data_IF_479199332280
#
_entry.id   IF_479199332280
#
_cell.length_a   1.000
_cell.length_b   1.000
_cell.length_c   1.000
_cell.angle_alpha   90.00
_cell.angle_beta   90.00
_cell.angle_gamma   90.00
#
_symmetry.space_group_name_H-M   'P 1'
#
loop_
_entity.id
_entity.type
_entity.pdbx_description
1 polymer ?
2 non-polymer ?
3 water ?
#
# COMPACT_ATOMS: atom_id res chain seq x y z
N UNK A 4 24.87 -6.10 -12.21
CA UNK A 4 24.35 -5.28 -11.06
C UNK A 4 23.93 -3.89 -11.52
N UNK A 5 24.59 -3.40 -12.57
CA UNK A 5 24.48 -2.01 -12.96
C UNK A 5 23.25 -1.73 -13.83
N UNK A 6 22.65 -0.58 -13.56
CA UNK A 6 21.62 -0.06 -14.40
C UNK A 6 22.28 0.56 -15.64
N UNK A 7 21.93 0.06 -16.82
CA UNK A 7 22.53 0.52 -18.08
C UNK A 7 21.59 1.44 -18.85
N UNK A 8 20.29 1.11 -18.89
CA UNK A 8 19.29 1.99 -19.49
C UNK A 8 19.05 3.19 -18.61
N UNK A 9 18.36 4.19 -19.17
CA UNK A 9 17.95 5.35 -18.37
C UNK A 9 16.45 5.36 -18.16
N UNK A 10 16.05 5.91 -17.03
CA UNK A 10 14.65 5.91 -16.55
C UNK A 10 14.19 7.35 -16.42
N UNK A 11 13.20 7.69 -17.23
CA UNK A 11 12.69 9.04 -17.31
C UNK A 11 11.21 9.05 -16.96
N UNK A 12 10.85 9.84 -15.95
CA UNK A 12 9.44 9.95 -15.57
C UNK A 12 8.89 11.30 -15.95
N UNK A 13 7.65 11.33 -16.43
CA UNK A 13 6.93 12.58 -16.66
C UNK A 13 5.85 12.75 -15.60
N UNK A 14 5.80 13.94 -15.01
CA UNK A 14 4.78 14.36 -14.03
C UNK A 14 4.09 15.63 -14.48
N UNK A 15 2.97 15.92 -13.83
CA UNK A 15 2.25 17.14 -14.18
C UNK A 15 0.77 16.94 -14.05
N UNK A 16 0.04 18.05 -13.97
CA UNK A 16 -1.38 17.95 -13.89
C UNK A 16 -1.95 17.35 -15.16
N UNK A 17 -3.18 16.92 -14.98
CA UNK A 17 -3.96 16.16 -15.93
C UNK A 17 -3.87 16.74 -17.36
N UNK A 18 -3.85 18.06 -17.48
CA UNK A 18 -3.83 18.63 -18.82
C UNK A 18 -2.46 18.99 -19.44
N UNK A 19 -1.42 18.93 -18.60
CA UNK A 19 -0.11 19.56 -18.85
C UNK A 19 0.66 19.12 -20.12
N UNK A 20 0.15 18.12 -20.82
CA UNK A 20 0.76 17.63 -22.07
C UNK A 20 1.81 16.54 -21.86
N UNK A 21 1.71 15.87 -20.71
CA UNK A 21 2.59 14.74 -20.36
C UNK A 21 2.70 13.75 -21.49
N UNK A 22 1.54 13.18 -21.85
CA UNK A 22 1.47 12.12 -22.85
C UNK A 22 2.02 12.55 -24.21
N UNK A 23 1.71 13.77 -24.67
CA UNK A 23 2.30 14.30 -25.92
C UNK A 23 3.84 14.30 -25.87
N UNK A 24 4.40 14.94 -24.85
CA UNK A 24 5.86 15.04 -24.71
C UNK A 24 6.53 13.72 -24.48
N UNK A 25 5.90 12.86 -23.66
CA UNK A 25 6.48 11.52 -23.44
C UNK A 25 6.50 10.71 -24.74
N UNK A 26 5.44 10.83 -25.54
CA UNK A 26 5.35 10.16 -26.85
C UNK A 26 6.44 10.66 -27.80
N UNK A 27 6.64 11.97 -27.82
CA UNK A 27 7.64 12.62 -28.67
C UNK A 27 9.04 12.19 -28.26
N UNK A 28 9.27 12.02 -26.95
CA UNK A 28 10.60 11.63 -26.50
C UNK A 28 10.86 10.20 -26.89
N UNK A 29 9.89 9.34 -26.67
CA UNK A 29 10.00 7.95 -27.12
C UNK A 29 10.36 7.87 -28.60
N UNK A 30 9.61 8.59 -29.44
CA UNK A 30 9.88 8.62 -30.88
C UNK A 30 11.31 9.06 -31.17
N UNK A 31 11.77 10.12 -30.49
CA UNK A 31 13.15 10.62 -30.64
C UNK A 31 14.19 9.55 -30.28
N UNK A 32 13.97 8.89 -29.14
CA UNK A 32 14.87 7.84 -28.70
C UNK A 32 14.92 6.68 -29.71
N UNK A 33 13.76 6.21 -30.15
CA UNK A 33 13.69 5.17 -31.19
C UNK A 33 14.37 5.54 -32.49
N UNK A 34 14.13 6.76 -32.96
CA UNK A 34 14.74 7.26 -34.19
C UNK A 34 16.23 7.16 -34.11
N UNK A 35 16.75 7.23 -32.89
CA UNK A 35 18.19 7.13 -32.63
C UNK A 35 18.68 5.73 -32.24
N UNK A 36 17.87 4.71 -32.52
CA UNK A 36 18.20 3.31 -32.24
C UNK A 36 18.47 3.01 -30.76
N UNK A 37 17.85 3.80 -29.88
CA UNK A 37 17.84 3.51 -28.45
C UNK A 37 16.60 2.66 -28.23
N UNK A 38 16.76 1.52 -27.56
CA UNK A 38 15.62 0.66 -27.23
C UNK A 38 14.89 1.26 -26.04
N UNK A 39 13.57 1.32 -26.12
CA UNK A 39 12.81 2.06 -25.10
C UNK A 39 11.43 1.46 -24.95
N UNK A 40 11.00 1.34 -23.69
CA UNK A 40 9.66 0.91 -23.34
C UNK A 40 8.92 2.11 -22.77
N UNK A 41 7.73 2.36 -23.30
CA UNK A 41 6.89 3.44 -22.80
C UNK A 41 5.82 2.86 -21.87
N UNK A 42 5.85 3.25 -20.59
CA UNK A 42 4.90 2.78 -19.58
C UNK A 42 4.12 3.99 -19.03
N UNK A 43 2.97 3.72 -18.40
CA UNK A 43 2.21 4.78 -17.71
C UNK A 43 1.53 4.19 -16.51
N UNK A 44 1.35 5.03 -15.50
CA UNK A 44 0.61 4.66 -14.31
C UNK A 44 -0.51 5.65 -14.09
N UNK A 45 -1.64 5.16 -13.62
CA UNK A 45 -1.99 3.78 -13.41
C UNK A 45 -2.20 3.08 -14.72
N UNK A 46 -2.17 1.75 -14.72
CA UNK A 46 -2.51 1.00 -15.90
C UNK A 46 -3.32 -0.20 -15.49
N UNK A 47 -3.80 -0.93 -16.49
CA UNK A 47 -4.76 -2.01 -16.27
C UNK A 47 -4.09 -3.36 -16.55
N UNK A 48 -2.82 -3.45 -16.23
CA UNK A 48 -2.10 -4.68 -16.45
C UNK A 48 -2.69 -5.88 -15.75
N UNK A 49 -3.21 -5.67 -14.54
CA UNK A 49 -3.83 -6.76 -13.76
C UNK A 49 -5.13 -6.27 -13.17
N UNK A 50 -5.75 -7.09 -12.31
CA UNK A 50 -6.94 -6.67 -11.59
C UNK A 50 -6.79 -5.46 -10.68
N UNK A 51 -5.55 -5.16 -10.26
CA UNK A 51 -5.33 -3.99 -9.40
C UNK A 51 -5.76 -2.73 -10.16
N UNK A 52 -5.20 -2.57 -11.37
CA UNK A 52 -5.53 -1.48 -12.26
C UNK A 52 -6.97 -1.42 -12.68
N UNK A 53 -7.61 -2.58 -12.85
CA UNK A 53 -9.07 -2.56 -13.10
C UNK A 53 -9.90 -1.91 -11.98
N UNK A 54 -9.52 -2.16 -10.71
CA UNK A 54 -10.21 -1.46 -9.60
C UNK A 54 -9.95 0.05 -9.61
N UNK A 55 -8.70 0.41 -9.88
CA UNK A 55 -8.36 1.82 -10.00
C UNK A 55 -9.20 2.52 -11.06
N UNK A 56 -9.45 1.86 -12.20
CA UNK A 56 -10.34 2.49 -13.22
C UNK A 56 -11.73 2.80 -12.67
N UNK A 57 -12.31 1.85 -11.90
CA UNK A 57 -13.64 2.06 -11.35
C UNK A 57 -13.64 3.21 -10.36
N UNK A 58 -12.56 3.37 -9.62
CA UNK A 58 -12.40 4.51 -8.72
C UNK A 58 -12.44 5.84 -9.48
N UNK A 59 -11.60 5.95 -10.50
CA UNK A 59 -11.48 7.20 -11.27
C UNK A 59 -12.78 7.55 -12.01
N UNK A 60 -13.55 6.52 -12.38
CA UNK A 60 -14.87 6.73 -13.01
C UNK A 60 -15.95 7.04 -11.96
N UNK A 61 -15.56 6.98 -10.69
CA UNK A 61 -16.46 7.21 -9.55
C UNK A 61 -17.58 6.18 -9.50
N UNK A 62 -17.26 4.95 -9.94
CA UNK A 62 -18.23 3.85 -9.97
C UNK A 62 -18.26 3.11 -8.64
N UNK A 63 -17.13 3.12 -7.92
CA UNK A 63 -17.11 2.57 -6.58
C UNK A 63 -16.87 3.70 -5.58
N UNK A 64 -17.17 3.46 -4.32
CA UNK A 64 -16.84 4.41 -3.27
C UNK A 64 -15.77 3.85 -2.33
N UNK A 65 -14.53 3.95 -2.77
CA UNK A 65 -13.40 3.43 -2.00
C UNK A 65 -12.83 4.50 -1.10
N UNK A 66 -12.31 4.08 0.06
CA UNK A 66 -11.74 5.01 1.03
C UNK A 66 -10.40 5.51 0.51
N UNK A 67 -9.94 6.62 1.05
CA UNK A 67 -8.77 7.27 0.55
C UNK A 67 -7.54 6.38 0.73
N UNK A 68 -7.39 5.74 1.90
CA UNK A 68 -6.20 4.88 2.08
C UNK A 68 -6.18 3.65 1.15
N UNK A 69 -7.35 3.04 0.96
CA UNK A 69 -7.46 1.86 0.13
C UNK A 69 -6.96 2.22 -1.28
N UNK A 70 -7.52 3.27 -1.90
CA UNK A 70 -7.12 3.64 -3.27
C UNK A 70 -5.65 4.01 -3.37
N UNK A 71 -5.15 4.68 -2.34
CA UNK A 71 -3.76 5.13 -2.33
C UNK A 71 -2.86 3.89 -2.44
N UNK A 72 -3.20 2.87 -1.63
CA UNK A 72 -2.38 1.66 -1.64
C UNK A 72 -2.51 0.88 -2.94
N UNK A 73 -3.66 0.91 -3.60
CA UNK A 73 -3.76 0.24 -4.90
C UNK A 73 -2.87 0.91 -5.95
N UNK A 74 -2.83 2.24 -5.96
CA UNK A 74 -1.91 2.95 -6.87
C UNK A 74 -0.44 2.55 -6.66
N UNK A 75 -0.06 2.41 -5.39
CA UNK A 75 1.34 2.06 -5.11
C UNK A 75 1.56 0.62 -5.52
N UNK A 76 0.63 -0.26 -5.19
CA UNK A 76 0.72 -1.68 -5.55
C UNK A 76 0.89 -1.88 -7.08
N UNK A 77 0.18 -1.06 -7.87
CA UNK A 77 0.28 -1.08 -9.33
C UNK A 77 1.73 -0.72 -9.74
N UNK A 78 2.40 0.19 -9.05
CA UNK A 78 3.81 0.44 -9.37
C UNK A 78 4.69 -0.75 -8.98
N UNK A 79 4.46 -1.32 -7.79
CA UNK A 79 5.28 -2.45 -7.36
C UNK A 79 5.22 -3.65 -8.31
N UNK A 80 4.05 -3.87 -8.92
CA UNK A 80 3.84 -5.02 -9.82
C UNK A 80 4.64 -4.87 -11.10
N UNK A 81 5.17 -3.65 -11.30
CA UNK A 81 5.99 -3.34 -12.46
C UNK A 81 7.49 -3.27 -12.24
N UNK A 82 7.90 -3.37 -10.98
CA UNK A 82 9.31 -3.23 -10.65
C UNK A 82 10.22 -4.30 -11.27
N UNK A 83 9.78 -5.56 -11.27
CA UNK A 83 10.55 -6.63 -11.92
C UNK A 83 10.83 -6.27 -13.37
N UNK A 84 9.77 -5.90 -14.10
CA UNK A 84 9.88 -5.55 -15.51
C UNK A 84 10.83 -4.35 -15.71
N UNK A 85 10.64 -3.29 -14.91
CA UNK A 85 11.42 -2.08 -15.10
C UNK A 85 12.91 -2.35 -14.78
N UNK A 86 13.15 -3.12 -13.71
CA UNK A 86 14.55 -3.48 -13.37
C UNK A 86 15.19 -4.24 -14.49
N UNK A 87 14.47 -5.24 -15.02
CA UNK A 87 15.04 -6.08 -16.06
C UNK A 87 15.37 -5.30 -17.33
N UNK A 88 14.47 -4.43 -17.76
CA UNK A 88 14.73 -3.61 -18.95
C UNK A 88 15.96 -2.75 -18.76
N UNK A 89 16.04 -2.08 -17.63
CA UNK A 89 17.15 -1.16 -17.38
C UNK A 89 18.48 -1.90 -17.25
N UNK A 90 18.46 -3.08 -16.66
CA UNK A 90 19.65 -3.93 -16.59
C UNK A 90 20.17 -4.29 -17.98
N UNK A 91 19.24 -4.49 -18.91
CA UNK A 91 19.57 -4.86 -20.29
C UNK A 91 19.96 -3.65 -21.17
N UNK A 92 19.77 -2.44 -20.67
CA UNK A 92 20.16 -1.24 -21.39
C UNK A 92 19.00 -0.64 -22.15
N UNK A 93 17.80 -1.16 -21.90
CA UNK A 93 16.59 -0.64 -22.49
C UNK A 93 16.11 0.49 -21.59
N UNK A 94 15.86 1.65 -22.20
CA UNK A 94 15.39 2.78 -21.43
C UNK A 94 13.89 2.65 -21.11
N UNK A 95 13.48 3.31 -20.03
CA UNK A 95 12.07 3.32 -19.66
C UNK A 95 11.62 4.77 -19.58
N UNK A 96 10.59 5.08 -20.35
CA UNK A 96 9.93 6.39 -20.29
C UNK A 96 8.53 6.13 -19.68
N UNK A 97 8.21 6.81 -18.57
CA UNK A 97 6.99 6.50 -17.82
C UNK A 97 6.16 7.75 -17.54
N UNK A 98 4.86 7.71 -17.86
CA UNK A 98 3.95 8.79 -17.65
C UNK A 98 3.33 8.60 -16.26
N UNK A 99 3.80 9.40 -15.30
CA UNK A 99 3.38 9.41 -13.86
C UNK A 99 4.07 8.29 -13.09
N UNK A 100 4.25 8.57 -11.80
CA UNK A 100 4.97 7.63 -10.93
C UNK A 100 4.56 7.88 -9.51
N UNK A 101 5.46 7.64 -8.54
CA UNK A 101 5.16 7.86 -7.11
C UNK A 101 4.89 9.31 -6.77
N UNK A 102 5.46 10.22 -7.57
CA UNK A 102 5.20 11.66 -7.30
C UNK A 102 3.70 12.01 -7.45
N UNK A 103 3.04 11.48 -8.49
CA UNK A 103 1.58 11.58 -8.63
C UNK A 103 0.88 10.98 -7.41
N UNK A 104 1.35 9.81 -7.00
CA UNK A 104 0.75 9.10 -5.85
C UNK A 104 0.65 10.01 -4.62
N UNK A 105 1.76 10.69 -4.34
CA UNK A 105 1.84 11.58 -3.18
C UNK A 105 1.03 12.90 -3.43
N UNK A 106 1.25 13.49 -4.60
CA UNK A 106 0.64 14.79 -4.89
C UNK A 106 -0.88 14.69 -4.91
N UNK A 107 -1.43 13.66 -5.53
CA UNK A 107 -2.88 13.51 -5.60
C UNK A 107 -3.47 13.10 -4.25
N UNK A 108 -2.88 12.14 -3.58
CA UNK A 108 -3.49 11.72 -2.30
C UNK A 108 -3.39 12.81 -1.23
N UNK A 109 -2.23 13.47 -1.15
CA UNK A 109 -2.01 14.43 -0.08
C UNK A 109 -2.67 15.75 -0.42
N UNK A 110 -2.70 16.07 -1.72
CA UNK A 110 -3.34 17.30 -2.21
C UNK A 110 -4.85 17.20 -2.27
N UNK A 111 -5.38 16.24 -3.03
CA UNK A 111 -6.82 16.05 -3.17
C UNK A 111 -7.53 15.33 -2.01
N UNK A 112 -6.88 14.33 -1.42
CA UNK A 112 -7.57 13.51 -0.43
C UNK A 112 -7.18 13.85 0.99
N UNK A 113 -6.24 14.78 1.13
CA UNK A 113 -5.81 15.32 2.42
C UNK A 113 -5.11 14.27 3.29
N UNK A 114 -4.49 13.27 2.66
CA UNK A 114 -3.75 12.26 3.42
C UNK A 114 -2.40 12.85 3.83
N UNK A 115 -1.85 12.36 4.93
CA UNK A 115 -0.59 12.85 5.42
C UNK A 115 0.49 12.48 4.40
N UNK A 116 1.38 13.43 4.09
CA UNK A 116 2.43 13.23 3.08
C UNK A 116 3.31 12.03 3.39
N UNK A 117 3.75 11.90 4.65
CA UNK A 117 4.71 10.86 4.98
C UNK A 117 4.01 9.52 4.87
N UNK A 118 2.76 9.43 5.34
CA UNK A 118 1.99 8.19 5.20
C UNK A 118 1.88 7.81 3.71
N UNK A 119 1.60 8.81 2.86
CA UNK A 119 1.53 8.60 1.41
C UNK A 119 2.84 8.15 0.79
N UNK A 120 3.97 8.68 1.27
CA UNK A 120 5.26 8.33 0.69
C UNK A 120 5.69 6.90 1.03
N UNK A 121 5.37 6.45 2.25
CA UNK A 121 5.95 5.20 2.75
C UNK A 121 5.78 3.97 1.82
N UNK A 122 4.56 3.71 1.31
CA UNK A 122 4.47 2.45 0.54
C UNK A 122 5.27 2.47 -0.74
N UNK A 123 5.54 3.66 -1.30
CA UNK A 123 6.44 3.75 -2.48
C UNK A 123 7.93 3.76 -2.14
N UNK A 124 8.29 3.77 -0.86
CA UNK A 124 9.69 3.70 -0.49
C UNK A 124 10.27 2.38 -0.96
N UNK A 125 11.37 2.45 -1.70
CA UNK A 125 12.02 1.27 -2.28
C UNK A 125 11.79 1.06 -3.77
N UNK A 126 10.87 1.81 -4.38
CA UNK A 126 10.71 1.75 -5.83
C UNK A 126 12.00 2.21 -6.47
N UNK A 127 12.24 1.78 -7.70
CA UNK A 127 13.43 2.25 -8.45
C UNK A 127 13.28 3.77 -8.64
N UNK A 128 14.37 4.49 -8.36
CA UNK A 128 14.42 5.95 -8.59
C UNK A 128 14.75 6.30 -10.03
N UNK A 129 13.98 7.19 -10.66
CA UNK A 129 14.35 7.59 -12.03
C UNK A 129 15.57 8.50 -12.09
N UNK A 130 16.17 8.59 -13.28
CA UNK A 130 17.34 9.46 -13.50
C UNK A 130 16.89 10.92 -13.50
N UNK A 131 15.71 11.16 -14.09
CA UNK A 131 15.15 12.50 -14.13
C UNK A 131 13.62 12.43 -14.15
N UNK A 132 12.99 13.46 -13.59
CA UNK A 132 11.56 13.65 -13.67
C UNK A 132 11.37 14.96 -14.40
N UNK A 133 10.67 14.90 -15.53
CA UNK A 133 10.26 16.15 -16.21
C UNK A 133 8.88 16.46 -15.69
N UNK A 134 8.79 17.59 -14.99
CA UNK A 134 7.54 18.11 -14.44
C UNK A 134 6.99 19.12 -15.42
N UNK A 135 5.89 18.75 -16.07
CA UNK A 135 5.27 19.61 -17.09
C UNK A 135 4.39 20.56 -16.33
N UNK A 136 4.92 21.77 -16.18
CA UNK A 136 4.31 22.75 -15.31
C UNK A 136 3.27 23.60 -16.01
N UNK A 137 2.01 23.35 -15.72
CA UNK A 137 0.93 24.21 -16.19
C UNK A 137 0.11 24.69 -14.99
N UNK A 138 0.17 26.00 -14.69
CA UNK A 138 -0.59 26.47 -13.52
C UNK A 138 -2.06 26.17 -13.71
N UNK A 139 -2.72 25.63 -12.67
CA UNK A 139 -4.14 25.40 -12.85
C UNK A 139 -4.81 26.75 -12.76
N UNK A 140 -5.67 27.06 -13.70
CA UNK A 140 -6.42 28.33 -13.64
C UNK A 140 -7.66 28.25 -14.53
N UNK A 141 -8.52 29.26 -14.41
CA UNK A 141 -9.84 29.18 -15.03
C UNK A 141 -9.91 29.74 -16.44
N UNK A 152 -13.52 13.20 -11.88
CA UNK A 152 -12.85 13.22 -10.59
C UNK A 152 -11.74 14.31 -10.55
N UNK A 153 -11.64 15.02 -9.43
CA UNK A 153 -10.58 16.01 -9.22
C UNK A 153 -10.63 17.22 -10.17
N UNK A 154 -11.59 17.26 -11.10
CA UNK A 154 -11.48 18.24 -12.19
C UNK A 154 -11.61 19.72 -11.78
N UNK A 155 -12.17 19.95 -10.59
CA UNK A 155 -12.35 21.31 -10.07
C UNK A 155 -11.02 22.03 -9.90
N UNK A 156 -10.94 23.28 -10.37
CA UNK A 156 -9.68 24.01 -10.30
C UNK A 156 -9.11 24.11 -8.87
N UNK A 157 -9.96 24.22 -7.85
CA UNK A 157 -9.46 24.31 -6.47
C UNK A 157 -8.73 23.02 -6.09
N UNK A 158 -9.23 21.91 -6.60
CA UNK A 158 -8.61 20.61 -6.31
C UNK A 158 -7.29 20.53 -7.07
N UNK A 159 -7.31 20.91 -8.34
CA UNK A 159 -6.09 20.96 -9.16
C UNK A 159 -5.00 21.83 -8.48
N UNK A 160 -5.41 22.99 -7.95
CA UNK A 160 -4.49 23.82 -7.19
C UNK A 160 -3.88 23.17 -5.95
N UNK A 161 -4.70 22.44 -5.18
CA UNK A 161 -4.15 21.64 -4.08
C UNK A 161 -3.09 20.62 -4.56
N UNK A 162 -3.41 19.91 -5.64
CA UNK A 162 -2.45 18.94 -6.18
C UNK A 162 -1.19 19.64 -6.67
N UNK A 163 -1.38 20.76 -7.37
CA UNK A 163 -0.25 21.58 -7.83
C UNK A 163 0.68 21.99 -6.68
N UNK A 164 0.08 22.42 -5.58
CA UNK A 164 0.83 22.81 -4.39
C UNK A 164 1.64 21.65 -3.81
N UNK A 165 1.04 20.47 -3.71
CA UNK A 165 1.77 19.33 -3.16
C UNK A 165 2.90 18.86 -4.09
N UNK A 166 2.73 18.98 -5.39
CA UNK A 166 3.82 18.64 -6.28
C UNK A 166 5.07 19.46 -5.98
N UNK A 167 4.88 20.64 -5.37
CA UNK A 167 6.04 21.48 -5.00
C UNK A 167 6.94 20.85 -3.96
N UNK A 168 6.44 19.83 -3.26
CA UNK A 168 7.28 19.09 -2.30
C UNK A 168 8.56 18.59 -2.97
N UNK A 169 8.54 18.35 -4.27
CA UNK A 169 9.67 17.76 -4.99
C UNK A 169 10.52 18.77 -5.78
N UNK A 170 10.11 20.02 -5.76
CA UNK A 170 10.62 21.00 -6.73
C UNK A 170 12.10 21.31 -6.57
N UNK A 171 12.61 21.17 -5.34
CA UNK A 171 13.99 21.52 -4.98
C UNK A 171 15.00 20.39 -5.22
N UNK A 172 14.50 19.21 -5.59
CA UNK A 172 15.36 18.05 -5.74
C UNK A 172 16.13 18.09 -7.04
N UNK A 173 17.33 17.51 -7.03
CA UNK A 173 18.21 17.54 -8.18
C UNK A 173 17.67 16.78 -9.41
N UNK A 174 16.88 15.72 -9.16
CA UNK A 174 16.32 14.91 -10.25
C UNK A 174 15.12 15.56 -10.93
N UNK A 175 14.58 16.60 -10.30
CA UNK A 175 13.32 17.22 -10.72
C UNK A 175 13.58 18.40 -11.66
N UNK A 176 13.12 18.25 -12.90
CA UNK A 176 13.34 19.29 -13.92
C UNK A 176 12.04 19.95 -14.28
N UNK A 177 11.92 21.21 -13.86
CA UNK A 177 10.71 21.94 -14.19
C UNK A 177 10.73 22.34 -15.67
N UNK A 178 9.66 22.03 -16.36
CA UNK A 178 9.48 22.39 -17.78
C UNK A 178 8.26 23.29 -17.89
N UNK A 179 8.43 24.49 -18.45
CA UNK A 179 7.28 25.36 -18.68
C UNK A 179 6.43 24.81 -19.81
N UNK A 180 5.31 24.21 -19.46
CA UNK A 180 4.54 23.50 -20.45
C UNK A 180 3.45 24.35 -21.08
N UNK A 181 3.55 25.66 -20.86
CA UNK A 181 2.69 26.62 -21.58
C UNK A 181 3.29 27.00 -22.94
N UNK A 182 4.55 26.61 -23.16
CA UNK A 182 5.27 27.00 -24.39
C UNK A 182 4.83 26.13 -25.57
N UNK A 183 5.39 26.39 -26.76
CA UNK A 183 5.03 25.66 -27.97
C UNK A 183 5.47 24.20 -27.83
N UNK A 184 4.69 23.28 -28.37
CA UNK A 184 4.97 21.83 -28.30
C UNK A 184 6.39 21.50 -28.78
N UNK A 185 6.80 22.05 -29.93
CA UNK A 185 8.14 21.83 -30.46
C UNK A 185 9.25 22.31 -29.51
N UNK A 186 9.04 23.46 -28.89
CA UNK A 186 10.04 24.07 -28.01
C UNK A 186 10.18 23.30 -26.69
N UNK A 187 9.05 22.83 -26.18
CA UNK A 187 9.04 21.94 -25.01
C UNK A 187 9.85 20.68 -25.30
N UNK A 188 9.55 20.05 -26.43
CA UNK A 188 10.26 18.88 -26.87
C UNK A 188 11.76 19.15 -27.01
N UNK A 189 12.14 20.27 -27.64
CA UNK A 189 13.56 20.58 -27.76
C UNK A 189 14.23 20.76 -26.40
N UNK A 190 13.52 21.35 -25.45
CA UNK A 190 14.05 21.54 -24.11
C UNK A 190 14.26 20.18 -23.43
N UNK A 191 13.28 19.31 -23.56
CA UNK A 191 13.39 17.97 -22.98
C UNK A 191 14.55 17.19 -23.61
N UNK A 192 14.67 17.24 -24.95
CA UNK A 192 15.82 16.60 -25.59
C UNK A 192 17.16 17.18 -25.06
N UNK A 193 17.23 18.50 -24.90
CA UNK A 193 18.42 19.17 -24.36
C UNK A 193 18.79 18.63 -22.95
N UNK A 194 17.77 18.42 -22.13
CA UNK A 194 17.97 17.94 -20.77
C UNK A 194 18.34 16.46 -20.74
N UNK A 195 17.67 15.65 -21.56
CA UNK A 195 18.08 14.24 -21.74
C UNK A 195 19.54 14.10 -22.16
N UNK A 196 20.04 14.99 -23.03
CA UNK A 196 21.42 14.81 -23.51
C UNK A 196 22.44 15.12 -22.40
N UNK A 197 22.00 15.76 -21.31
CA UNK A 197 22.87 15.99 -20.15
C UNK A 197 23.10 14.76 -19.25
N UNK A 198 22.18 13.79 -19.31
CA UNK A 198 22.28 12.59 -18.48
C UNK A 198 23.57 11.83 -18.77
N UNK A 199 24.20 11.39 -17.68
CA UNK A 199 25.39 10.52 -17.74
C UNK A 199 25.13 9.32 -18.67
N UNK A 200 26.06 9.05 -19.56
CA UNK A 200 25.92 7.93 -20.51
C UNK A 200 26.27 6.57 -19.89
N UNK A 201 27.20 6.56 -18.94
CA UNK A 201 27.76 5.33 -18.32
C UNK A 201 26.72 4.60 -17.49
N UNK A 202 26.90 3.28 -17.30
CA UNK A 202 26.06 2.57 -16.32
C UNK A 202 26.32 3.07 -14.90
N UNK A 203 25.36 2.78 -14.03
CA UNK A 203 25.43 3.21 -12.64
C UNK A 203 24.68 2.22 -11.76
N UNK A 204 24.87 2.34 -10.45
CA UNK A 204 24.12 1.59 -9.45
C UNK A 204 22.65 1.99 -9.52
N UNK A 205 21.73 1.04 -9.28
CA UNK A 205 20.33 1.41 -9.05
C UNK A 205 20.24 2.22 -7.77
N UNK A 206 19.39 3.24 -7.79
CA UNK A 206 19.01 4.00 -6.61
C UNK A 206 17.49 3.81 -6.40
N UNK A 207 17.02 4.15 -5.21
CA UNK A 207 15.62 3.87 -4.83
C UNK A 207 14.96 5.03 -4.10
N UNK A 208 13.65 5.15 -4.25
CA UNK A 208 12.91 6.16 -3.50
C UNK A 208 13.05 5.87 -2.01
N UNK A 209 13.13 6.90 -1.16
CA UNK A 209 13.13 8.31 -1.51
C UNK A 209 14.52 8.91 -1.37
N UNK A 210 15.54 8.21 -1.89
CA UNK A 210 16.96 8.63 -1.72
C UNK A 210 17.35 9.76 -2.67
N UNK B 3 -22.79 9.27 20.15
CA UNK B 3 -21.51 10.03 20.09
C UNK B 3 -20.38 9.32 19.28
N UNK B 4 -19.17 9.87 19.39
CA UNK B 4 -18.07 9.43 18.54
C UNK B 4 -17.09 8.51 19.28
N UNK B 5 -17.43 8.12 20.51
CA UNK B 5 -16.53 7.27 21.30
C UNK B 5 -16.68 5.80 20.92
N UNK B 6 -15.57 5.06 21.02
CA UNK B 6 -15.59 3.62 20.85
C UNK B 6 -16.31 3.03 22.06
N UNK B 7 -17.35 2.25 21.81
CA UNK B 7 -18.20 1.69 22.88
C UNK B 7 -18.11 0.16 22.98
N UNK B 8 -17.91 -0.50 21.84
CA UNK B 8 -17.75 -1.96 21.83
C UNK B 8 -16.28 -2.30 22.01
N UNK B 9 -15.99 -3.57 22.27
CA UNK B 9 -14.59 -4.01 22.34
C UNK B 9 -14.17 -4.66 21.04
N UNK B 10 -12.89 -4.50 20.75
CA UNK B 10 -12.28 -4.99 19.52
C UNK B 10 -11.20 -5.98 19.94
N UNK B 11 -11.42 -7.24 19.57
CA UNK B 11 -10.57 -8.35 19.99
C UNK B 11 -10.01 -9.01 18.77
N UNK B 12 -8.68 -8.99 18.66
CA UNK B 12 -8.00 -9.71 17.55
C UNK B 12 -7.34 -11.04 17.96
N UNK B 13 -7.51 -12.04 17.10
CA UNK B 13 -6.82 -13.31 17.21
C UNK B 13 -5.73 -13.40 16.17
N UNK B 14 -4.54 -13.78 16.63
CA UNK B 14 -3.37 -14.05 15.77
C UNK B 14 -2.82 -15.44 16.06
N UNK B 15 -2.01 -15.93 15.13
CA UNK B 15 -1.30 -17.20 15.30
C UNK B 15 -1.15 -17.89 13.97
N UNK B 16 -0.31 -18.91 13.92
CA UNK B 16 -0.14 -19.65 12.66
C UNK B 16 -1.39 -20.43 12.23
N UNK B 17 -2.23 -20.76 13.21
CA UNK B 17 -3.38 -21.67 13.09
C UNK B 17 -3.20 -22.75 12.00
N UNK B 21 -6.76 -20.64 15.96
CA UNK B 21 -7.29 -19.27 16.08
C UNK B 21 -8.79 -19.30 15.98
N UNK B 22 -9.22 -19.87 14.85
CA UNK B 22 -10.62 -19.87 14.46
C UNK B 22 -11.55 -20.58 15.46
N UNK B 23 -11.19 -21.76 15.97
CA UNK B 23 -12.00 -22.41 17.05
C UNK B 23 -12.22 -21.53 18.29
N UNK B 24 -11.12 -21.00 18.84
CA UNK B 24 -11.20 -20.09 19.98
C UNK B 24 -12.01 -18.82 19.71
N UNK B 25 -11.84 -18.22 18.53
CA UNK B 25 -12.54 -16.97 18.31
C UNK B 25 -14.04 -17.26 18.21
N UNK B 26 -14.39 -18.40 17.59
CA UNK B 26 -15.78 -18.79 17.48
C UNK B 26 -16.40 -19.11 18.85
N UNK B 27 -15.66 -19.82 19.68
CA UNK B 27 -16.10 -20.06 21.07
C UNK B 27 -16.31 -18.76 21.84
N UNK B 28 -15.45 -17.77 21.62
CA UNK B 28 -15.60 -16.48 22.30
C UNK B 28 -16.85 -15.77 21.82
N UNK B 29 -17.07 -15.78 20.51
CA UNK B 29 -18.26 -15.11 19.97
C UNK B 29 -19.51 -15.74 20.54
N UNK B 30 -19.53 -17.06 20.65
CA UNK B 30 -20.75 -17.68 21.16
C UNK B 30 -20.98 -17.41 22.65
N UNK B 31 -19.89 -17.28 23.41
CA UNK B 31 -19.97 -16.90 24.83
C UNK B 31 -20.57 -15.50 24.99
N UNK B 32 -20.11 -14.56 24.16
CA UNK B 32 -20.59 -13.18 24.23
C UNK B 32 -22.08 -13.08 23.90
N UNK B 33 -22.50 -13.83 22.88
CA UNK B 33 -23.88 -13.84 22.44
C UNK B 33 -24.77 -14.41 23.54
N UNK B 34 -24.22 -15.36 24.30
CA UNK B 34 -24.95 -16.01 25.39
C UNK B 34 -25.10 -15.12 26.59
N UNK B 35 -24.23 -14.13 26.69
CA UNK B 35 -24.19 -13.17 27.78
C UNK B 35 -24.64 -11.76 27.41
N UNK B 36 -25.55 -11.69 26.44
CA UNK B 36 -26.27 -10.47 26.05
C UNK B 36 -25.40 -9.38 25.41
N UNK B 37 -24.21 -9.77 24.93
CA UNK B 37 -23.29 -8.85 24.29
C UNK B 37 -23.48 -8.98 22.78
N UNK B 38 -23.72 -7.87 22.10
CA UNK B 38 -23.82 -7.89 20.65
C UNK B 38 -22.40 -7.92 20.05
N UNK B 39 -22.20 -8.83 19.11
CA UNK B 39 -20.86 -9.08 18.57
C UNK B 39 -20.93 -9.56 17.12
N UNK B 40 -19.94 -9.12 16.34
CA UNK B 40 -19.76 -9.60 14.98
C UNK B 40 -18.39 -10.25 14.87
N UNK B 41 -18.39 -11.42 14.22
CA UNK B 41 -17.15 -12.14 13.95
C UNK B 41 -16.67 -11.74 12.55
N UNK B 42 -15.46 -11.20 12.49
CA UNK B 42 -14.85 -10.89 11.20
C UNK B 42 -13.53 -11.65 11.01
N UNK B 43 -13.06 -11.68 9.76
CA UNK B 43 -11.75 -12.26 9.52
C UNK B 43 -11.04 -11.57 8.36
N UNK B 44 -9.71 -11.60 8.41
CA UNK B 44 -8.89 -11.11 7.29
C UNK B 44 -7.96 -12.22 6.80
N UNK B 45 -7.68 -12.27 5.49
CA UNK B 45 -8.26 -11.40 4.44
C UNK B 45 -9.74 -11.72 4.24
N UNK B 46 -10.50 -10.71 3.85
CA UNK B 46 -11.84 -10.95 3.34
C UNK B 46 -11.70 -11.09 1.84
N UNK B 47 -11.88 -12.32 1.36
CA UNK B 47 -11.59 -12.65 -0.05
C UNK B 47 -12.71 -12.34 -1.02
N UNK B 48 -13.77 -11.70 -0.51
CA UNK B 48 -14.97 -11.43 -1.30
C UNK B 48 -15.01 -10.14 -2.07
N UNK B 49 -14.26 -9.14 -1.58
CA UNK B 49 -14.15 -7.83 -2.27
C UNK B 49 -13.30 -7.97 -3.53
N UNK B 50 -13.31 -6.95 -4.39
CA UNK B 50 -12.43 -6.93 -5.56
C UNK B 50 -10.96 -7.19 -5.18
N UNK B 51 -10.50 -6.47 -4.17
CA UNK B 51 -9.15 -6.64 -3.65
C UNK B 51 -8.99 -8.07 -3.12
N UNK B 52 -9.99 -8.50 -2.33
CA UNK B 52 -9.97 -9.84 -1.73
C UNK B 52 -9.86 -10.98 -2.75
N UNK B 53 -10.50 -10.80 -3.91
CA UNK B 53 -10.44 -11.83 -4.93
C UNK B 53 -9.04 -11.93 -5.50
N UNK B 54 -8.32 -10.81 -5.58
CA UNK B 54 -6.95 -10.90 -6.07
C UNK B 54 -6.09 -11.59 -5.03
N UNK B 55 -6.28 -11.27 -3.74
CA UNK B 55 -5.58 -11.97 -2.68
C UNK B 55 -5.84 -13.48 -2.75
N UNK B 56 -7.10 -13.83 -3.00
CA UNK B 56 -7.47 -15.25 -3.05
C UNK B 56 -6.67 -15.98 -4.14
N UNK B 57 -6.54 -15.33 -5.30
CA UNK B 57 -5.79 -15.91 -6.41
C UNK B 57 -4.30 -16.12 -6.05
N UNK B 58 -3.74 -15.18 -5.30
CA UNK B 58 -2.37 -15.31 -4.81
C UNK B 58 -2.23 -16.50 -3.83
N UNK B 59 -3.10 -16.56 -2.83
CA UNK B 59 -3.02 -17.65 -1.84
C UNK B 59 -3.24 -19.05 -2.47
N UNK B 60 -4.05 -19.12 -3.52
CA UNK B 60 -4.28 -20.39 -4.24
C UNK B 60 -3.18 -20.71 -5.24
N UNK B 61 -2.19 -19.81 -5.32
CA UNK B 61 -1.04 -19.94 -6.21
C UNK B 61 -1.44 -19.98 -7.70
N UNK B 62 -2.52 -19.28 -8.01
CA UNK B 62 -3.05 -19.16 -9.36
C UNK B 62 -2.36 -18.04 -10.14
N UNK B 63 -2.03 -16.96 -9.45
CA UNK B 63 -1.26 -15.87 -10.01
C UNK B 63 0.03 -15.68 -9.20
N UNK B 64 1.11 -15.33 -9.90
CA UNK B 64 2.33 -14.84 -9.27
C UNK B 64 2.24 -13.34 -9.03
N UNK B 65 2.70 -12.94 -7.87
CA UNK B 65 2.74 -11.54 -7.50
C UNK B 65 4.02 -11.22 -6.76
N UNK B 66 4.46 -9.98 -6.92
CA UNK B 66 5.64 -9.59 -6.20
C UNK B 66 5.31 -9.39 -4.73
N UNK B 67 6.34 -9.52 -3.89
CA UNK B 67 6.15 -9.39 -2.44
C UNK B 67 5.49 -8.09 -1.94
N UNK B 68 5.96 -6.94 -2.45
CA UNK B 68 5.45 -5.67 -2.03
C UNK B 68 4.00 -5.53 -2.52
N UNK B 69 3.73 -5.99 -3.73
CA UNK B 69 2.37 -5.87 -4.30
C UNK B 69 1.36 -6.61 -3.41
N UNK B 70 1.62 -7.89 -3.13
CA UNK B 70 0.67 -8.61 -2.27
C UNK B 70 0.60 -8.03 -0.85
N UNK B 71 1.73 -7.58 -0.31
CA UNK B 71 1.72 -7.02 1.01
C UNK B 71 0.73 -5.81 1.06
N UNK B 72 0.80 -4.98 0.02
CA UNK B 72 0.00 -3.77 0.02
C UNK B 72 -1.50 -4.10 -0.18
N UNK B 73 -1.78 -5.13 -0.95
CA UNK B 73 -3.16 -5.57 -1.10
C UNK B 73 -3.72 -6.08 0.22
N UNK B 74 -2.96 -6.84 1.00
CA UNK B 74 -3.45 -7.26 2.32
C UNK B 74 -3.79 -6.04 3.20
N UNK B 75 -2.94 -5.02 3.16
CA UNK B 75 -3.21 -3.84 3.97
C UNK B 75 -4.47 -3.12 3.43
N UNK B 76 -4.56 -2.95 2.10
CA UNK B 76 -5.73 -2.27 1.52
C UNK B 76 -7.03 -2.98 1.90
N UNK B 77 -6.96 -4.31 1.95
CA UNK B 77 -8.09 -5.14 2.28
C UNK B 77 -8.56 -4.83 3.71
N UNK B 78 -7.63 -4.49 4.60
CA UNK B 78 -8.08 -3.97 5.93
C UNK B 78 -8.66 -2.58 5.86
N UNK B 79 -8.02 -1.67 5.15
CA UNK B 79 -8.53 -0.32 5.05
C UNK B 79 -9.96 -0.27 4.56
N UNK B 80 -10.28 -1.14 3.60
CA UNK B 80 -11.63 -1.10 2.98
C UNK B 80 -12.70 -1.59 3.94
N UNK B 81 -12.28 -2.20 5.07
CA UNK B 81 -13.24 -2.57 6.13
C UNK B 81 -13.22 -1.66 7.35
N UNK B 82 -12.41 -0.59 7.37
CA UNK B 82 -12.39 0.32 8.53
C UNK B 82 -13.71 1.03 8.84
N UNK B 83 -14.39 1.51 7.82
CA UNK B 83 -15.66 2.19 8.05
C UNK B 83 -16.66 1.25 8.71
N UNK B 84 -16.69 0.01 8.24
CA UNK B 84 -17.61 -1.01 8.76
C UNK B 84 -17.24 -1.33 10.23
N UNK B 85 -15.96 -1.53 10.52
CA UNK B 85 -15.52 -1.83 11.89
C UNK B 85 -15.76 -0.67 12.85
N UNK B 86 -15.41 0.54 12.41
CA UNK B 86 -15.68 1.75 13.20
C UNK B 86 -17.18 1.83 13.52
N UNK B 87 -18.02 1.63 12.51
CA UNK B 87 -19.47 1.74 12.68
C UNK B 87 -20.01 0.79 13.74
N UNK B 88 -19.56 -0.47 13.69
CA UNK B 88 -19.98 -1.46 14.69
C UNK B 88 -19.59 -1.01 16.11
N UNK B 89 -18.35 -0.60 16.26
CA UNK B 89 -17.79 -0.22 17.56
C UNK B 89 -18.47 1.04 18.14
N UNK B 90 -18.81 1.98 17.27
CA UNK B 90 -19.57 3.18 17.67
C UNK B 90 -20.95 2.82 18.23
N UNK B 91 -21.53 1.74 17.73
CA UNK B 91 -22.85 1.27 18.13
C UNK B 91 -22.82 0.43 19.42
N UNK B 92 -21.62 0.14 19.91
CA UNK B 92 -21.46 -0.75 21.08
C UNK B 92 -21.39 -2.22 20.66
N UNK B 93 -21.28 -2.48 19.36
CA UNK B 93 -21.16 -3.86 18.89
C UNK B 93 -19.70 -4.29 18.95
N UNK B 94 -19.41 -5.37 19.67
CA UNK B 94 -18.03 -5.85 19.78
C UNK B 94 -17.63 -6.48 18.45
N UNK B 95 -16.33 -6.45 18.18
CA UNK B 95 -15.76 -7.11 16.97
C UNK B 95 -14.70 -8.09 17.40
N UNK B 96 -14.88 -9.34 17.00
CA UNK B 96 -13.89 -10.36 17.22
C UNK B 96 -13.35 -10.71 15.83
N UNK B 97 -12.04 -10.57 15.64
CA UNK B 97 -11.49 -10.58 14.28
C UNK B 97 -10.34 -11.53 14.23
N UNK B 98 -10.42 -12.45 13.30
CA UNK B 98 -9.38 -13.46 13.06
C UNK B 98 -8.35 -12.91 12.07
N UNK B 99 -7.16 -12.60 12.56
CA UNK B 99 -6.03 -11.95 11.82
C UNK B 99 -6.22 -10.47 11.59
N UNK B 100 -5.11 -9.75 11.61
CA UNK B 100 -5.14 -8.32 11.40
C UNK B 100 -3.77 -7.88 10.89
N UNK B 101 -3.40 -6.65 11.19
CA UNK B 101 -2.13 -6.10 10.70
C UNK B 101 -0.89 -6.93 11.18
N UNK B 102 -1.00 -7.62 12.32
CA UNK B 102 0.16 -8.36 12.92
C UNK B 102 0.51 -9.51 11.98
N UNK B 103 -0.54 -10.18 11.47
CA UNK B 103 -0.35 -11.19 10.38
C UNK B 103 0.35 -10.53 9.18
N UNK B 104 -0.14 -9.37 8.77
CA UNK B 104 0.45 -8.66 7.63
C UNK B 104 1.95 -8.51 7.75
N UNK B 105 2.38 -8.09 8.94
CA UNK B 105 3.83 -7.91 9.22
C UNK B 105 4.59 -9.25 9.37
N UNK B 106 4.03 -10.19 10.13
CA UNK B 106 4.80 -11.40 10.45
C UNK B 106 4.96 -12.24 9.22
N UNK B 107 3.91 -12.35 8.39
CA UNK B 107 4.02 -13.19 7.20
C UNK B 107 4.92 -12.53 6.16
N UNK B 108 4.78 -11.22 5.91
CA UNK B 108 5.62 -10.60 4.88
C UNK B 108 7.08 -10.55 5.28
N UNK B 109 7.33 -10.28 6.55
CA UNK B 109 8.73 -10.21 7.00
C UNK B 109 9.29 -11.63 7.14
N UNK B 110 8.47 -12.54 7.65
CA UNK B 110 8.95 -13.93 7.83
C UNK B 110 9.03 -14.75 6.55
N UNK B 111 7.93 -14.83 5.81
CA UNK B 111 7.94 -15.62 4.57
C UNK B 111 8.57 -14.89 3.37
N UNK B 112 8.36 -13.57 3.29
CA UNK B 112 8.75 -12.84 2.08
C UNK B 112 10.03 -12.03 2.26
N UNK B 113 10.60 -12.06 3.47
CA UNK B 113 11.86 -11.36 3.74
C UNK B 113 11.79 -9.81 3.60
N UNK B 114 10.60 -9.25 3.77
CA UNK B 114 10.45 -7.81 3.68
C UNK B 114 10.82 -7.13 4.99
N UNK B 115 11.30 -5.90 4.88
CA UNK B 115 11.65 -5.10 6.04
C UNK B 115 10.45 -4.85 6.97
N UNK B 116 10.61 -5.09 8.29
CA UNK B 116 9.46 -4.98 9.20
C UNK B 116 8.86 -3.59 9.24
N UNK B 117 9.70 -2.55 9.26
CA UNK B 117 9.13 -1.21 9.34
C UNK B 117 8.39 -0.88 8.06
N UNK B 118 8.95 -1.28 6.93
CA UNK B 118 8.27 -1.00 5.65
C UNK B 118 6.92 -1.73 5.66
N UNK B 119 6.91 -2.97 6.18
CA UNK B 119 5.64 -3.71 6.27
C UNK B 119 4.60 -3.06 7.19
N UNK B 120 5.03 -2.45 8.30
CA UNK B 120 4.10 -1.87 9.23
C UNK B 120 3.49 -0.57 8.68
N UNK B 121 4.27 0.18 7.92
CA UNK B 121 3.86 1.51 7.48
C UNK B 121 2.44 1.63 6.87
N UNK B 122 2.08 0.79 5.88
CA UNK B 122 0.74 0.94 5.27
C UNK B 122 -0.41 0.72 6.24
N UNK B 123 -0.18 -0.06 7.31
CA UNK B 123 -1.22 -0.27 8.32
C UNK B 123 -1.26 0.78 9.42
N UNK B 124 -0.31 1.71 9.40
CA UNK B 124 -0.34 2.77 10.37
C UNK B 124 -1.65 3.52 10.15
N UNK B 125 -2.45 3.72 11.21
CA UNK B 125 -3.74 4.42 11.09
C UNK B 125 -4.96 3.54 11.16
N UNK B 126 -4.76 2.22 11.05
CA UNK B 126 -5.90 1.31 11.26
C UNK B 126 -6.36 1.43 12.70
N UNK B 127 -7.63 1.13 12.96
CA UNK B 127 -8.09 1.05 14.35
C UNK B 127 -7.29 0.01 15.14
N UNK B 128 -6.92 0.36 16.36
CA UNK B 128 -6.13 -0.55 17.22
C UNK B 128 -7.06 -1.39 18.08
N UNK B 129 -6.84 -2.69 18.17
CA UNK B 129 -7.73 -3.49 19.04
C UNK B 129 -7.44 -3.27 20.55
N UNK B 130 -8.40 -3.67 21.37
CA UNK B 130 -8.19 -3.66 22.80
C UNK B 130 -7.22 -4.72 23.27
N UNK B 131 -7.27 -5.88 22.62
CA UNK B 131 -6.39 -6.99 22.99
C UNK B 131 -6.14 -7.83 21.75
N UNK B 132 -4.96 -8.41 21.70
CA UNK B 132 -4.65 -9.46 20.74
C UNK B 132 -4.37 -10.75 21.48
N UNK B 133 -5.16 -11.78 21.18
CA UNK B 133 -4.83 -13.13 21.68
C UNK B 133 -4.00 -13.81 20.64
N UNK B 134 -2.76 -14.12 21.02
CA UNK B 134 -1.86 -14.85 20.15
C UNK B 134 -1.83 -16.33 20.48
N UNK B 135 -2.32 -17.14 19.55
CA UNK B 135 -2.46 -18.57 19.83
C UNK B 135 -1.15 -19.19 19.44
N UNK B 136 -0.35 -19.50 20.46
CA UNK B 136 1.01 -19.90 20.26
C UNK B 136 1.14 -21.41 20.13
N UNK B 137 1.48 -21.87 18.93
CA UNK B 137 1.74 -23.29 18.67
C UNK B 137 3.06 -23.35 17.93
N UNK B 138 4.12 -23.85 18.60
CA UNK B 138 5.37 -24.06 17.87
C UNK B 138 5.14 -24.96 16.66
N UNK B 139 5.63 -24.53 15.47
CA UNK B 139 5.47 -25.36 14.28
C UNK B 139 6.40 -26.57 14.29
N UNK B 140 5.93 -27.69 13.80
CA UNK B 140 6.80 -28.86 13.70
C UNK B 140 6.25 -29.81 12.67
N UNK B 141 7.06 -30.78 12.27
CA UNK B 141 6.68 -31.72 11.20
C UNK B 141 5.58 -32.71 11.58
N UNK B 142 5.49 -33.02 12.87
CA UNK B 142 4.47 -33.91 13.44
C UNK B 142 3.04 -33.60 12.99
N UNK B 152 0.37 -22.76 -0.33
CA UNK B 152 1.34 -21.71 -0.06
C UNK B 152 1.78 -21.67 1.42
N UNK B 153 3.07 -21.43 1.65
CA UNK B 153 3.60 -21.19 3.00
C UNK B 153 3.75 -22.38 3.97
N UNK B 154 3.12 -23.50 3.66
CA UNK B 154 3.09 -24.63 4.63
C UNK B 154 4.42 -25.32 5.00
N UNK B 155 5.46 -25.10 4.20
CA UNK B 155 6.82 -25.58 4.54
C UNK B 155 7.16 -25.24 6.00
N UNK B 156 7.61 -26.24 6.77
CA UNK B 156 7.86 -26.05 8.19
C UNK B 156 8.91 -24.93 8.42
N UNK B 157 9.91 -24.84 7.55
CA UNK B 157 10.92 -23.81 7.74
C UNK B 157 10.35 -22.41 7.48
N UNK B 158 9.35 -22.30 6.61
CA UNK B 158 8.67 -20.99 6.38
C UNK B 158 7.81 -20.67 7.59
N UNK B 159 7.07 -21.67 8.08
CA UNK B 159 6.29 -21.49 9.31
C UNK B 159 7.17 -21.06 10.50
N UNK B 160 8.34 -21.68 10.65
CA UNK B 160 9.29 -21.28 11.69
C UNK B 160 9.76 -19.81 11.57
N UNK B 161 10.01 -19.33 10.36
CA UNK B 161 10.42 -17.97 10.12
C UNK B 161 9.29 -17.01 10.55
N UNK B 162 8.04 -17.36 10.23
CA UNK B 162 6.89 -16.53 10.62
C UNK B 162 6.65 -16.55 12.14
N UNK B 163 6.72 -17.75 12.73
CA UNK B 163 6.67 -17.89 14.17
C UNK B 163 7.70 -16.94 14.81
N UNK B 164 8.93 -16.88 14.29
CA UNK B 164 9.91 -15.94 14.88
C UNK B 164 9.55 -14.47 14.71
N UNK B 165 9.07 -14.09 13.53
CA UNK B 165 8.76 -12.68 13.31
C UNK B 165 7.55 -12.22 14.13
N UNK B 166 6.65 -13.15 14.46
CA UNK B 166 5.54 -12.79 15.34
C UNK B 166 6.01 -12.26 16.71
N UNK B 167 7.18 -12.73 17.17
CA UNK B 167 7.78 -12.21 18.41
C UNK B 167 8.00 -10.69 18.42
N UNK B 168 8.06 -10.09 17.23
CA UNK B 168 8.16 -8.64 17.12
C UNK B 168 7.10 -7.92 17.95
N UNK B 169 5.97 -8.56 18.18
CA UNK B 169 4.87 -7.92 18.90
C UNK B 169 4.73 -8.41 20.34
N UNK B 170 5.53 -9.37 20.73
CA UNK B 170 5.21 -10.13 21.96
C UNK B 170 5.43 -9.34 23.23
N UNK B 171 6.29 -8.34 23.16
CA UNK B 171 6.50 -7.48 24.34
C UNK B 171 5.47 -6.36 24.52
N UNK B 172 4.56 -6.24 23.57
CA UNK B 172 3.57 -5.17 23.65
C UNK B 172 2.47 -5.37 24.69
N UNK B 173 2.02 -4.26 25.26
CA UNK B 173 1.05 -4.32 26.37
C UNK B 173 -0.29 -4.93 26.00
N UNK B 174 -0.67 -4.83 24.72
CA UNK B 174 -1.96 -5.37 24.23
C UNK B 174 -1.89 -6.87 23.85
N UNK B 175 -0.68 -7.44 23.85
CA UNK B 175 -0.43 -8.78 23.29
C UNK B 175 -0.54 -9.80 24.39
N UNK B 176 -1.51 -10.71 24.25
CA UNK B 176 -1.66 -11.78 25.23
C UNK B 176 -1.25 -13.10 24.61
N UNK B 177 -0.08 -13.60 25.01
CA UNK B 177 0.33 -14.92 24.57
C UNK B 177 -0.53 -15.99 25.23
N UNK B 178 -1.04 -16.90 24.39
CA UNK B 178 -1.85 -18.06 24.84
C UNK B 178 -1.14 -19.34 24.41
N UNK B 179 -0.81 -20.20 25.38
CA UNK B 179 -0.24 -21.48 25.01
C UNK B 179 -1.35 -22.33 24.40
N UNK B 180 -1.34 -22.49 23.08
CA UNK B 180 -2.48 -23.08 22.37
C UNK B 180 -2.36 -24.60 22.16
N UNK B 181 -1.37 -25.17 22.84
CA UNK B 181 -1.19 -26.63 22.92
C UNK B 181 -2.05 -27.20 24.04
N UNK B 182 -2.49 -26.34 24.95
CA UNK B 182 -3.33 -26.79 26.07
C UNK B 182 -4.72 -27.19 25.62
N UNK B 183 -5.55 -27.57 26.60
CA UNK B 183 -6.87 -28.06 26.31
C UNK B 183 -7.79 -26.96 25.78
N UNK B 184 -8.57 -27.27 24.75
CA UNK B 184 -9.48 -26.31 24.13
C UNK B 184 -10.27 -25.53 25.19
N UNK B 185 -10.92 -26.23 26.13
CA UNK B 185 -11.75 -25.52 27.09
C UNK B 185 -10.92 -24.73 28.10
N UNK B 186 -9.69 -25.14 28.37
CA UNK B 186 -8.86 -24.38 29.31
C UNK B 186 -8.40 -23.04 28.69
N UNK B 187 -8.02 -23.13 27.42
CA UNK B 187 -7.75 -21.92 26.61
C UNK B 187 -8.96 -20.98 26.58
N UNK B 188 -10.13 -21.53 26.27
CA UNK B 188 -11.35 -20.74 26.21
C UNK B 188 -11.61 -20.03 27.55
N UNK B 189 -11.50 -20.76 28.64
CA UNK B 189 -11.73 -20.17 29.93
C UNK B 189 -10.71 -19.08 30.23
N UNK B 190 -9.48 -19.27 29.79
CA UNK B 190 -8.46 -18.24 29.99
C UNK B 190 -8.80 -17.00 29.17
N UNK B 191 -9.24 -17.21 27.93
CA UNK B 191 -9.64 -16.12 27.04
C UNK B 191 -10.82 -15.34 27.60
N UNK B 192 -11.85 -16.06 28.05
CA UNK B 192 -13.01 -15.40 28.65
C UNK B 192 -12.66 -14.54 29.86
N UNK B 193 -11.77 -15.06 30.71
CA UNK B 193 -11.29 -14.31 31.88
C UNK B 193 -10.60 -13.02 31.48
N UNK B 194 -9.73 -13.10 30.48
CA UNK B 194 -9.01 -11.93 30.00
C UNK B 194 -9.98 -10.90 29.41
N UNK B 195 -10.95 -11.39 28.63
CA UNK B 195 -11.98 -10.54 28.04
C UNK B 195 -12.81 -9.82 29.13
N UNK B 196 -13.08 -10.51 30.23
CA UNK B 196 -13.78 -9.97 31.41
C UNK B 196 -13.03 -8.84 32.13
N UNK B 197 -11.72 -8.76 31.94
CA UNK B 197 -10.90 -7.66 32.49
C UNK B 197 -10.78 -6.44 31.57
N UNK B 198 -11.20 -6.59 30.30
CA UNK B 198 -11.26 -5.43 29.42
C UNK B 198 -12.14 -4.33 30.02
N UNK B 199 -11.57 -3.13 30.08
CA UNK B 199 -12.23 -1.94 30.62
C UNK B 199 -13.51 -1.69 29.85
N UNK B 200 -14.63 -1.50 30.56
CA UNK B 200 -15.95 -1.53 29.92
C UNK B 200 -16.47 -0.17 29.38
N UNK B 201 -15.90 0.93 29.87
CA UNK B 201 -16.39 2.28 29.58
C UNK B 201 -16.14 2.76 28.15
N UNK B 202 -17.03 3.61 27.59
CA UNK B 202 -16.75 4.25 26.30
C UNK B 202 -15.39 4.95 26.33
N UNK B 203 -14.63 4.83 25.24
CA UNK B 203 -13.33 5.47 25.17
C UNK B 203 -13.09 6.06 23.78
N UNK B 204 -12.09 6.91 23.66
CA UNK B 204 -11.62 7.34 22.35
C UNK B 204 -10.98 6.17 21.57
N UNK B 205 -11.19 6.18 20.25
CA UNK B 205 -10.49 5.22 19.40
C UNK B 205 -9.00 5.46 19.43
N UNK B 206 -8.26 4.35 19.40
CA UNK B 206 -6.82 4.38 19.24
C UNK B 206 -6.45 3.73 17.91
N UNK B 207 -5.25 4.06 17.45
CA UNK B 207 -4.82 3.62 16.09
C UNK B 207 -3.44 2.99 16.03
N UNK B 208 -3.21 2.08 15.09
CA UNK B 208 -1.85 1.51 14.98
C UNK B 208 -0.91 2.63 14.56
N UNK B 209 0.33 2.64 15.02
CA UNK B 209 0.93 1.61 15.88
C UNK B 209 1.20 2.23 17.26
N UNK B 210 0.20 2.94 17.77
CA UNK B 210 0.31 3.61 19.07
C UNK B 210 0.28 2.58 20.20
#
# INVERSE_FOLDING_TARGET
MTDDKKKGKFIVFEGLDRSGKSTQSKLLVEYLKNNNVEVKHLYFPNRETGIGQIISKYLKMENSMSNETIHLLFSANRWEHMNEIKSLLLKGIWVVCDRYAYSGVAYSSGALNLNKTWCMNPDQGLIKPDVVFYLNVPPNYAQNRSDYGEEIYEKVETQKKIYETYKHFAHEDYWINIDATRKIEDIHNDIVKEVTKIKVEPEEFNFLWS
MTDDKKKGKFIVFEGLDRSGKSTQSKLLVEYLKNNNVEVKHLYFPNRETGIGQIISKYLKMENSMSNETIHLLFSANRWEHMNEIKSLLLKGIWVVCDRYAYSGVAYSSGALNLNKTWCMNPDQGLIKPDVVFYLNVPPNYAQNRSDYGEEIYEKVETQKKIYETYKHFAHEDYWINIDATRKIEDIHNDIVKEVTKIKVEPEEFNFLWS
#
